data_IF_025026979032
#
_entry.id   IF_025026979032
#
_cell.length_a   1.000
_cell.length_b   1.000
_cell.length_c   1.000
_cell.angle_alpha   90.00
_cell.angle_beta   90.00
_cell.angle_gamma   90.00
#
_symmetry.space_group_name_H-M   'P 1'
#
loop_
_entity.id
_entity.type
_entity.pdbx_description
1 polymer ?
#
# COMPACT_ATOMS: atom_id res chain seq x y z
N UNK A 1 -3.65 -19.54 22.30
CA UNK A 1 -3.90 -18.05 22.52
C UNK A 1 -2.80 -17.26 22.92
N UNK A 2 -3.21 -16.18 21.72
CA UNK A 2 -2.06 -14.95 21.99
C UNK A 2 -1.98 -14.57 23.38
N UNK A 3 -0.62 -14.45 23.13
CA UNK A 3 -0.47 -14.21 25.20
C UNK A 3 -0.08 -12.67 24.67
N UNK A 4 -1.50 -11.73 25.66
CA UNK A 4 -0.93 -10.35 25.67
C UNK A 4 -0.54 -10.06 26.68
N UNK A 5 1.12 -9.34 26.15
CA UNK A 5 1.68 -9.36 27.50
C UNK A 5 1.00 -7.83 28.17
N UNK A 6 0.97 -7.58 29.39
CA UNK A 6 0.54 -6.22 29.92
C UNK A 6 2.65 -5.92 30.45
N UNK A 7 2.97 -4.65 30.18
CA UNK A 7 4.39 -4.39 30.98
C UNK A 7 3.81 -3.83 32.12
N UNK A 8 5.23 -3.73 32.74
CA UNK A 8 4.96 -3.81 34.65
C UNK A 8 5.29 -1.86 34.47
N UNK A 9 5.15 -1.63 36.00
CA UNK A 9 5.03 -0.02 36.00
C UNK A 9 6.10 0.25 36.06
N UNK A 10 7.31 -0.10 36.18
CA UNK A 10 8.30 0.05 35.79
C UNK A 10 8.90 0.51 34.19
N UNK A 11 7.96 -0.34 33.29
CA UNK A 11 8.19 -1.02 31.70
C UNK A 11 7.00 0.76 31.37
N UNK A 12 6.08 0.57 31.88
CA UNK A 12 5.09 1.79 31.48
C UNK A 12 5.36 3.27 31.05
N UNK A 13 6.54 3.49 32.61
CA UNK A 13 7.63 4.56 32.95
C UNK A 13 8.01 5.08 31.36
N UNK A 14 8.79 3.67 30.97
CA UNK A 14 9.46 3.90 30.21
C UNK A 14 9.25 4.07 28.52
N UNK A 15 7.77 2.99 28.25
CA UNK A 15 7.35 3.56 27.02
C UNK A 15 6.72 4.84 26.71
N UNK A 16 6.32 5.36 28.05
CA UNK A 16 5.16 6.29 28.31
C UNK A 16 6.33 7.51 27.68
N UNK A 17 7.64 7.54 28.49
CA UNK A 17 8.88 8.68 28.52
C UNK A 17 8.88 8.53 27.14
N UNK A 18 9.14 7.70 26.03
CA UNK A 18 9.44 7.33 24.82
C UNK A 18 8.72 7.68 23.46
N UNK A 19 7.26 7.94 24.06
CA UNK A 19 6.01 8.29 23.54
C UNK A 19 5.57 9.22 23.90
N UNK A 20 6.05 10.28 24.35
CA UNK A 20 5.98 11.39 25.51
C UNK A 20 6.31 12.93 24.29
N UNK A 21 5.28 13.57 23.82
CA UNK A 21 5.75 14.71 23.18
C UNK A 21 4.82 16.09 23.01
N UNK A 22 5.53 17.11 23.64
CA UNK A 22 4.77 18.51 24.60
C UNK A 22 3.90 18.08 25.73
N UNK A 23 5.20 17.57 26.73
CA UNK A 23 4.24 16.71 28.28
C UNK A 23 2.95 16.20 27.83
N UNK A 24 2.87 15.90 26.74
CA UNK A 24 1.59 14.13 26.66
C UNK A 24 2.26 13.17 25.61
N UNK A 25 1.52 12.25 26.33
CA UNK A 25 1.77 10.54 25.84
C UNK A 25 1.05 10.91 24.50
N UNK A 26 1.33 10.51 23.82
CA UNK A 26 1.03 10.37 22.20
C UNK A 26 0.45 8.73 22.02
N UNK A 27 -0.78 8.90 21.03
CA UNK A 27 -1.38 7.60 20.71
C UNK A 27 -0.49 7.21 19.77
N UNK A 28 0.30 5.61 19.65
CA UNK A 28 1.33 5.56 18.90
C UNK A 28 0.41 5.18 17.21
N UNK A 29 -1.19 5.17 17.46
CA UNK A 29 -2.04 4.81 15.50
C UNK A 29 -2.01 6.12 15.24
N UNK A 30 -2.02 6.99 15.68
CA UNK A 30 -2.23 8.59 14.89
C UNK A 30 -1.94 9.54 15.49
N UNK A 31 -0.97 9.43 16.67
CA UNK A 31 0.45 10.30 17.32
C UNK A 31 -0.93 11.41 17.50
N UNK A 32 -2.14 11.44 18.41
CA UNK A 32 -3.29 12.27 18.97
C UNK A 32 -2.39 12.14 20.47
N UNK A 33 -3.03 13.35 20.90
CA UNK A 33 -2.53 12.93 22.88
C UNK A 33 -3.64 12.40 23.42
N UNK A 34 -3.32 11.63 24.38
CA UNK A 34 -3.36 11.18 25.49
C UNK A 34 -3.84 12.22 26.71
N UNK A 35 -5.07 12.47 27.40
CA UNK A 35 -5.05 13.37 28.66
C UNK A 35 -4.83 12.83 29.49
N UNK A 36 -5.60 11.60 29.51
CA UNK A 36 -5.58 11.18 31.14
C UNK A 36 -5.00 9.41 30.85
N UNK A 37 -3.77 9.93 31.79
CA UNK A 37 -2.89 8.39 32.12
C UNK A 37 -3.52 6.87 32.43
N UNK A 38 -5.18 6.77 32.94
CA UNK A 38 -5.81 6.14 33.07
C UNK A 38 -6.63 5.39 32.02
N UNK A 39 -6.10 6.28 30.66
CA UNK A 39 -6.69 6.07 29.68
C UNK A 39 -5.38 5.08 28.36
N UNK A 40 -4.70 5.09 28.93
CA UNK A 40 -3.13 4.71 28.27
C UNK A 40 -3.01 2.68 28.33
N UNK A 41 -3.75 2.23 27.69
CA UNK A 41 -3.29 0.91 26.49
C UNK A 41 -2.06 0.59 26.51
N UNK A 42 -1.51 -0.13 26.23
CA UNK A 42 0.04 -1.33 25.55
C UNK A 42 -0.28 -1.81 25.00
N UNK A 43 -0.03 -1.79 23.45
CA UNK A 43 -0.16 -2.77 22.58
C UNK A 43 1.16 -3.36 21.71
N UNK A 44 1.38 -4.00 21.03
CA UNK A 44 2.61 -4.26 20.14
C UNK A 44 2.56 -3.59 19.42
N UNK A 45 3.56 -3.14 18.25
CA UNK A 45 3.97 -2.53 17.50
C UNK A 45 3.67 -3.68 15.92
N UNK A 46 4.47 -4.51 16.31
CA UNK A 46 4.64 -5.34 15.00
C UNK A 46 3.91 -6.82 15.66
N UNK A 47 3.75 -7.88 14.70
CA UNK A 47 2.79 -9.04 15.24
C UNK A 47 4.21 -10.10 15.54
N UNK A 48 3.97 -11.37 16.23
CA UNK A 48 4.83 -11.82 17.24
C UNK A 48 5.55 -12.68 15.44
N UNK A 49 5.00 -12.87 14.62
CA UNK A 49 5.32 -13.72 13.31
C UNK A 49 6.49 -13.02 12.57
N UNK A 50 6.40 -11.76 12.36
CA UNK A 50 7.58 -10.96 11.95
C UNK A 50 8.60 -10.45 12.83
N UNK A 51 8.93 -11.04 13.89
CA UNK A 51 9.89 -10.97 14.84
C UNK A 51 9.55 -10.13 16.03
N UNK A 52 8.27 -9.70 16.18
CA UNK A 52 7.41 -8.94 17.48
C UNK A 52 7.70 -9.06 18.59
N UNK A 53 9.55 -8.62 18.95
CA UNK A 53 9.66 -9.75 20.15
C UNK A 53 8.65 -9.07 21.56
N UNK A 54 8.35 -9.80 22.64
CA UNK A 54 7.03 -9.28 23.20
C UNK A 54 8.04 -8.21 24.36
N UNK A 55 9.14 -7.80 24.22
CA UNK A 55 9.90 -6.46 25.20
C UNK A 55 9.46 -4.87 24.87
N UNK A 56 9.91 -4.34 25.44
CA UNK A 56 9.65 -3.02 25.65
C UNK A 56 9.91 -1.81 23.90
N UNK A 57 10.48 -2.44 22.95
CA UNK A 57 10.93 -1.99 21.67
C UNK A 57 9.70 -1.98 21.14
N UNK A 58 8.79 -3.00 21.32
CA UNK A 58 7.94 -3.31 20.19
C UNK A 58 6.32 -3.21 20.99
N UNK A 59 6.63 -2.55 22.32
CA UNK A 59 5.13 -1.82 23.02
C UNK A 59 5.17 -0.51 22.90
N UNK A 60 3.91 0.11 22.03
CA UNK A 60 3.55 1.22 22.38
C UNK A 60 2.32 1.64 23.12
N UNK A 61 2.05 3.04 23.68
CA UNK A 61 1.13 3.46 24.14
C UNK A 61 -0.08 3.43 22.63
N UNK A 62 -1.46 3.25 23.29
CA UNK A 62 -2.61 3.53 22.50
C UNK A 62 -3.75 3.90 23.35
N UNK A 63 -4.50 4.42 22.94
CA UNK A 63 -6.12 5.05 23.51
C UNK A 63 -6.86 4.40 23.90
N UNK A 64 -7.59 4.18 25.12
CA UNK A 64 -8.75 3.29 24.91
C UNK A 64 -9.40 3.00 23.83
N UNK A 65 -9.40 4.09 23.32
CA UNK A 65 -10.53 3.64 21.99
C UNK A 65 -10.27 2.72 20.69
N UNK A 66 -8.86 3.41 20.37
CA UNK A 66 -7.52 2.64 19.69
C UNK A 66 -7.68 1.24 19.92
N UNK A 67 -7.54 0.61 20.82
CA UNK A 67 -7.16 -0.71 21.94
C UNK A 67 -8.32 -1.49 21.67
N UNK A 68 -9.68 -0.75 22.05
CA UNK A 68 -10.25 -1.64 21.88
C UNK A 68 -10.96 -2.08 20.14
N UNK A 69 -10.65 -1.25 19.48
CA UNK A 69 -10.93 -1.06 17.90
C UNK A 69 -9.69 -2.27 17.21
N UNK A 70 -8.48 -2.07 17.85
CA UNK A 70 -7.17 -3.27 17.23
C UNK A 70 -7.29 -4.97 17.25
N UNK A 71 -8.28 -5.20 19.07
CA UNK A 71 -8.48 -6.16 18.60
C UNK A 71 -7.29 -7.20 19.00
N UNK A 72 -7.27 -8.20 18.05
CA UNK A 72 -6.14 -9.25 17.58
C UNK A 72 -5.14 -8.47 17.08
N UNK A 73 -5.43 -7.52 16.52
CA UNK A 73 -3.99 -7.32 15.15
C UNK A 73 -2.75 -6.36 16.07
N UNK A 74 -1.83 -6.30 15.64
CA UNK A 74 -0.40 -5.53 15.95
C UNK A 74 -1.07 -3.83 16.06
N UNK A 75 -0.27 -2.93 15.86
CA UNK A 75 -0.40 -1.89 15.60
C UNK A 75 0.11 -1.01 14.72
N UNK A 76 0.26 -2.09 13.79
CA UNK A 76 1.14 -1.70 12.40
C UNK A 76 -0.11 -2.61 11.59
N UNK A 77 -0.14 -3.45 11.82
CA UNK A 77 -2.18 -4.00 11.06
C UNK A 77 -2.91 -3.13 10.94
N UNK A 78 -3.47 -2.72 12.19
CA UNK A 78 -4.42 -1.80 12.55
C UNK A 78 -4.07 -0.78 11.70
N UNK A 79 -3.05 0.44 11.99
CA UNK A 79 -2.89 1.18 10.75
C UNK A 79 -3.34 1.37 9.78
N UNK A 80 -2.68 0.21 9.09
CA UNK A 80 -3.07 -0.09 7.80
C UNK A 80 -4.49 -0.54 7.57
N UNK A 81 -5.25 -0.85 8.76
CA UNK A 81 -6.55 -1.49 8.21
C UNK A 81 -7.89 0.18 8.16
N UNK A 82 -6.87 0.76 9.12
CA UNK A 82 -7.31 2.27 9.51
C UNK A 82 -7.30 3.33 7.86
N UNK A 83 -6.16 2.72 7.45
CA UNK A 83 -5.62 3.57 6.07
C UNK A 83 -6.87 3.12 5.04
N UNK A 84 -7.17 1.94 5.19
CA UNK A 84 -8.32 0.98 4.23
C UNK A 84 -9.97 1.75 4.63
N UNK A 85 -10.10 1.50 5.79
CA UNK A 85 -11.44 1.84 6.06
C UNK A 85 -11.52 3.68 5.43
N UNK A 86 -10.34 4.07 5.70
CA UNK A 86 -10.87 6.29 5.04
C UNK A 86 -9.99 5.84 4.08
N UNK A 87 -9.76 5.24 3.26
CA UNK A 87 -10.20 4.99 1.39
C UNK A 87 -11.42 4.74 1.55
N UNK A 88 -11.70 3.66 1.59
CA UNK A 88 -13.63 3.11 1.23
C UNK A 88 -14.58 4.18 1.88
N UNK A 89 -14.07 5.15 2.88
CA UNK A 89 -14.90 6.13 3.30
C UNK A 89 -15.70 6.97 2.49
N UNK A 90 -15.53 6.92 1.12
CA UNK A 90 -15.50 8.15 -0.16
C UNK A 90 -17.14 7.69 -0.41
N UNK A 91 -17.76 8.76 -0.92
CA UNK A 91 -18.94 8.92 -1.76
C UNK A 91 -19.06 8.32 -2.83
N UNK A 92 -17.64 8.00 -3.75
CA UNK A 92 -17.57 7.69 -4.91
C UNK A 92 -17.25 6.19 -5.30
N UNK A 93 -17.42 5.22 -5.48
CA UNK A 93 -16.73 3.83 -5.81
C UNK A 93 -15.16 4.15 -6.29
N UNK A 94 -14.61 3.65 -4.88
CA UNK A 94 -13.24 3.33 -5.22
C UNK A 94 -12.92 2.40 -6.63
N UNK A 95 -11.95 2.60 -7.40
CA UNK A 95 -11.54 2.11 -8.37
C UNK A 95 -10.20 1.30 -8.38
N UNK A 96 -9.29 0.69 -8.69
CA UNK A 96 -8.28 -0.02 -8.90
C UNK A 96 -7.58 1.22 -8.52
N UNK A 97 -7.66 1.65 -10.25
CA UNK A 97 -6.71 2.94 -10.28
C UNK A 97 -6.63 3.95 -8.96
N UNK A 98 -7.44 4.23 -8.13
CA UNK A 98 -7.10 4.71 -7.18
C UNK A 98 -6.32 4.29 -6.20
N UNK A 99 -6.23 3.01 -6.25
CA UNK A 99 -5.63 1.77 -5.36
C UNK A 99 -3.95 1.92 -6.08
N UNK A 100 -4.18 2.18 -7.18
CA UNK A 100 -2.52 1.99 -8.16
C UNK A 100 -2.10 3.22 -7.79
N UNK A 101 -2.51 4.42 -7.98
CA UNK A 101 -2.10 5.74 -7.27
C UNK A 101 -1.67 5.92 -6.17
N UNK A 102 -2.33 5.14 -4.81
CA UNK A 102 -1.79 5.53 -3.16
C UNK A 102 -1.01 4.50 -3.38
N UNK A 103 -0.51 3.30 -4.05
CA UNK A 103 0.07 2.45 -3.77
C UNK A 103 2.08 2.37 -4.76
N UNK A 104 1.49 3.19 -6.00
CA UNK A 104 2.78 3.20 -7.07
C UNK A 104 3.01 5.24 -7.14
N UNK A 105 1.96 5.43 -6.84
CA UNK A 105 1.82 6.87 -7.22
C UNK A 105 1.14 7.39 -8.72
N UNK A 106 1.00 8.90 -8.92
CA UNK A 106 -0.02 8.75 -9.88
C UNK A 106 1.05 8.83 -11.79
N UNK A 107 2.23 8.79 -11.19
CA UNK A 107 3.26 7.90 -12.38
C UNK A 107 3.73 6.99 -12.84
N UNK A 108 3.00 6.34 -12.34
CA UNK A 108 3.63 4.77 -11.91
C UNK A 108 3.16 3.49 -12.84
N UNK A 109 1.57 3.57 -12.95
CA UNK A 109 0.79 3.09 -13.38
C UNK A 109 0.23 3.45 -14.87
N UNK A 110 -0.44 2.62 -15.98
CA UNK A 110 -1.22 3.26 -16.86
C UNK A 110 -0.23 3.78 -17.92
N UNK A 111 1.13 3.60 -18.08
CA UNK A 111 1.70 4.44 -18.96
C UNK A 111 1.59 4.52 -20.29
N UNK A 112 1.04 4.76 -21.41
CA UNK A 112 1.14 4.76 -22.65
C UNK A 112 2.72 3.80 -23.25
N UNK A 113 2.42 3.07 -23.74
CA UNK A 113 3.79 2.41 -24.87
C UNK A 113 4.14 3.19 -25.83
N UNK A 114 5.31 3.76 -25.93
CA UNK A 114 5.76 4.39 -27.36
C UNK A 114 6.06 3.69 -28.78
N UNK A 115 5.39 3.35 -29.07
CA UNK A 115 5.18 2.95 -30.47
C UNK A 115 6.06 3.39 -31.44
N UNK A 116 6.47 3.08 -32.50
CA UNK A 116 6.67 3.42 -34.19
C UNK A 116 6.88 2.58 -35.25
N UNK A 117 6.31 3.16 -36.60
CA UNK A 117 5.51 2.06 -37.75
C UNK A 117 7.10 2.67 -38.39
N UNK A 118 7.83 1.17 -39.08
CA UNK A 118 8.48 1.44 -40.27
C UNK A 118 8.21 1.93 -41.14
N UNK A 119 8.76 2.63 -41.93
CA UNK A 119 8.67 3.88 -42.95
C UNK A 119 8.53 2.75 -44.47
N UNK A 120 8.30 1.71 -44.00
CA UNK A 120 7.87 0.65 -45.06
C UNK A 120 6.80 -0.26 -44.62
N UNK A 121 6.05 0.25 -43.33
CA UNK A 121 4.67 -0.13 -43.13
C UNK A 121 4.64 -1.89 -42.74
N UNK A 122 5.53 -1.92 -42.50
CA UNK A 122 5.81 -3.87 -42.43
C UNK A 122 5.93 -4.49 -40.52
N UNK A 123 6.44 -3.25 -39.84
CA UNK A 123 6.60 -3.71 -38.92
C UNK A 123 6.80 -2.59 -37.86
N UNK A 124 6.28 -2.55 -36.42
CA UNK A 124 5.74 -1.89 -35.79
C UNK A 124 6.72 -1.99 -34.12
N UNK A 125 7.82 -1.28 -33.76
CA UNK A 125 8.60 -1.25 -32.79
C UNK A 125 7.90 -0.72 -31.56
N UNK A 126 8.05 -1.68 -30.74
CA UNK A 126 7.46 -0.88 -29.21
C UNK A 126 8.63 -0.83 -28.15
N UNK A 127 8.97 0.50 -27.58
CA UNK A 127 9.73 0.93 -26.66
C UNK A 127 9.16 1.03 -25.22
N UNK A 128 9.93 -0.70 -24.53
CA UNK A 128 9.25 -0.45 -22.76
C UNK A 128 9.59 0.32 -22.27
N UNK A 129 11.29 0.45 -22.24
CA UNK A 129 12.28 1.32 -21.17
C UNK A 129 12.91 2.06 -22.17
N UNK A 130 13.24 3.23 -21.70
CA UNK A 130 14.04 4.13 -22.53
C UNK A 130 15.60 3.59 -23.02
N UNK A 131 16.10 2.57 -21.94
CA UNK A 131 17.47 2.02 -21.88
C UNK A 131 17.18 0.72 -22.55
N UNK A 132 16.14 0.44 -23.03
CA UNK A 132 15.77 -0.94 -23.44
C UNK A 132 15.68 -1.34 -24.99
N UNK A 133 16.32 -2.20 -25.69
CA UNK A 133 15.95 -2.96 -27.16
C UNK A 133 14.43 -2.35 -27.28
N UNK A 134 13.97 -1.90 -28.49
CA UNK A 134 12.72 -1.74 -28.99
C UNK A 134 12.35 -3.23 -29.31
N UNK A 135 11.18 -3.87 -28.97
CA UNK A 135 10.40 -4.96 -29.68
C UNK A 135 10.15 -4.82 -30.99
N UNK A 136 10.49 -5.42 -32.41
CA UNK A 136 10.08 -4.76 -33.52
C UNK A 136 9.13 -6.27 -33.26
N UNK A 137 8.01 -5.93 -34.09
CA UNK A 137 7.62 -7.14 -34.48
C UNK A 137 6.30 -6.87 -35.80
N UNK A 138 6.21 -8.02 -36.75
CA UNK A 138 5.39 -7.71 -38.14
C UNK A 138 3.94 -6.90 -37.62
N UNK A 139 4.12 -6.14 -38.81
CA UNK A 139 2.49 -5.54 -38.72
C UNK A 139 1.42 -6.08 -39.95
N UNK A 140 0.74 -6.71 -39.72
CA UNK A 140 -0.33 -7.54 -40.56
C UNK A 140 -1.25 -6.55 -40.72
N UNK A 141 -2.22 -6.61 -42.20
CA UNK A 141 -3.63 -6.16 -42.12
C UNK A 141 -4.31 -6.95 -42.66
N UNK A 142 -5.61 -6.61 -42.01
CA UNK A 142 -7.09 -7.53 -42.23
C UNK A 142 -7.51 -7.59 -43.45
N UNK A 143 -7.66 -8.07 -44.37
CA UNK A 143 -8.11 -8.45 -45.67
C UNK A 143 -9.84 -7.40 -46.03
N UNK A 144 -10.12 -8.57 -44.53
CA UNK A 144 -11.86 -7.77 -44.94
C UNK A 144 -12.02 -6.23 -44.40
N UNK A 145 -11.46 -5.52 -43.36
CA UNK A 145 -11.29 -4.83 -42.73
C UNK A 145 -10.42 -3.19 -42.90
N UNK A 146 -9.06 -3.77 -43.25
CA UNK A 146 -7.77 -2.85 -43.76
C UNK A 146 -7.36 -2.22 -42.71
N UNK A 147 -7.81 -3.00 -41.22
CA UNK A 147 -7.27 -2.53 -40.05
C UNK A 147 -5.57 -3.12 -40.12
N UNK A 148 -4.26 -2.48 -39.91
CA UNK A 148 -3.42 -3.23 -38.85
C UNK A 148 -3.74 -3.24 -37.89
N UNK A 149 -2.68 -5.14 -37.42
CA UNK A 149 -3.10 -5.33 -36.29
C UNK A 149 -1.22 -5.97 -36.15
N UNK A 150 -0.89 -5.89 -34.57
CA UNK A 150 0.17 -6.96 -34.75
C UNK A 150 -0.21 -7.92 -33.27
N UNK A 151 0.46 -8.80 -33.29
CA UNK A 151 0.27 -9.96 -32.28
C UNK A 151 1.95 -9.54 -30.82
N UNK A 152 1.62 -9.46 -29.76
CA UNK A 152 2.73 -9.31 -29.46
C UNK A 152 2.54 -10.05 -27.72
N UNK A 153 3.56 -10.92 -27.08
CA UNK A 153 3.58 -11.59 -26.18
C UNK A 153 4.04 -10.51 -25.07
N UNK A 154 3.81 -10.04 -24.08
CA UNK A 154 4.43 -9.27 -23.02
C UNK A 154 4.41 -9.78 -21.68
N UNK A 155 6.02 -9.79 -21.26
CA UNK A 155 6.17 -9.88 -20.24
C UNK A 155 5.47 -9.32 -19.17
N UNK A 156 4.79 -10.27 -18.13
CA UNK A 156 4.26 -10.12 -16.92
C UNK A 156 3.91 -8.44 -16.27
N UNK A 157 5.72 -8.27 -16.17
CA UNK A 157 5.92 -6.92 -15.72
C UNK A 157 5.43 -5.79 -15.97
N UNK A 158 5.32 -5.56 -17.49
CA UNK A 158 4.45 -4.48 -17.97
C UNK A 158 3.09 -4.79 -18.31
N UNK A 159 2.45 -5.27 -18.04
CA UNK A 159 0.68 -5.99 -17.99
C UNK A 159 0.76 -4.91 -16.17
N UNK A 160 0.35 -3.90 -16.24
CA UNK A 160 -0.41 -3.63 -15.42
C UNK A 160 -2.06 -3.23 -15.46
N UNK A 161 -3.41 -3.99 -14.82
CA UNK A 161 -4.36 -4.08 -14.69
C UNK A 161 -4.77 -2.62 -15.78
N UNK A 162 -5.93 -3.35 -16.49
CA UNK A 162 -6.64 -2.56 -17.73
C UNK A 162 -7.79 -1.93 -17.01
N UNK A 163 -7.90 -0.69 -17.50
CA UNK A 163 -9.21 0.12 -16.96
C UNK A 163 -10.65 -0.20 -17.89
N UNK A 164 -10.57 -1.01 -18.83
CA UNK A 164 -11.41 -1.62 -19.56
C UNK A 164 -12.31 -2.93 -19.35
N UNK A 165 -11.28 -3.30 -18.13
CA UNK A 165 -11.82 -4.93 -17.74
C UNK A 165 -12.83 -5.03 -16.82
N UNK A 166 -12.40 -3.95 -16.15
CA UNK A 166 -13.90 -3.68 -14.66
C UNK A 166 -15.07 -2.50 -15.18
N UNK A 167 -16.22 -3.23 -16.18
CA UNK A 167 -17.10 -2.37 -15.90
C UNK A 167 -17.64 -2.46 -14.40
#
# INVERSE_FOLDING_TARGET
MAIHREPNESEKRIINEQHTREGKVRCFVNDHPIDNESEIDYHHIKPFSQRGLTEIPNLAPVCREHHKRIGTLSIIEFRARLKLEDFFNNPEPRRLDDILEIKLGSDQYGKTLKTKISSTGDKIKIIFDETGDPLELPLSTCLSTGHCFFYVILPIKYVKNDFDLQP
#
